data_IF_856672301678
#
_entry.id   IF_856672301678
#
_cell.length_a   1.000
_cell.length_b   1.000
_cell.length_c   1.000
_cell.angle_alpha   90.00
_cell.angle_beta   90.00
_cell.angle_gamma   90.00
#
_symmetry.space_group_name_H-M   'P 1'
#
loop_
_entity.id
_entity.type
_entity.pdbx_description
1 polymer ?
#
# COMPACT_ATOMS: atom_id res chain seq x y z
N UNK A 1 1.39 -21.17 -21.96
CA UNK A 1 0.53 -20.49 -22.86
C UNK A 1 -1.28 -20.54 -22.62
N UNK A 2 -1.78 -19.46 -22.61
CA UNK A 2 -3.18 -19.29 -21.68
C UNK A 2 -3.97 -20.48 -22.60
N UNK A 3 -5.36 -20.54 -21.89
CA UNK A 3 -6.26 -21.08 -22.93
C UNK A 3 -7.17 -20.52 -23.76
N UNK A 4 -6.90 -19.54 -23.60
CA UNK A 4 -7.03 -17.91 -24.30
C UNK A 4 -6.23 -17.92 -25.63
N UNK A 5 -5.31 -18.44 -25.95
CA UNK A 5 -4.38 -18.19 -26.60
C UNK A 5 -4.20 -19.79 -27.16
N UNK A 6 -4.47 -20.51 -27.27
CA UNK A 6 -5.04 -21.97 -27.51
C UNK A 6 -5.78 -21.74 -27.94
N UNK A 7 -6.93 -20.88 -27.88
CA UNK A 7 -8.54 -20.59 -28.29
C UNK A 7 -8.19 -19.84 -29.79
N UNK A 8 -7.73 -18.63 -29.53
CA UNK A 8 -6.99 -18.08 -30.80
C UNK A 8 -6.41 -18.39 -31.55
N UNK A 9 -5.31 -19.54 -31.68
CA UNK A 9 -4.50 -20.22 -32.42
C UNK A 9 -5.50 -21.58 -33.14
N UNK A 10 -6.20 -21.99 -32.74
CA UNK A 10 -7.67 -22.67 -33.07
C UNK A 10 -8.50 -22.31 -34.07
N UNK A 11 -8.95 -20.87 -34.18
CA UNK A 11 -9.43 -20.57 -34.48
C UNK A 11 -8.73 -19.69 -35.84
N UNK A 12 -7.91 -19.28 -35.79
CA UNK A 12 -7.00 -18.24 -36.65
C UNK A 12 -6.70 -19.76 -37.53
N UNK A 13 -6.47 -20.86 -37.07
CA UNK A 13 -5.82 -22.25 -38.06
C UNK A 13 -7.79 -22.54 -38.77
N UNK A 14 -8.72 -22.72 -37.86
CA UNK A 14 -9.99 -23.21 -38.50
C UNK A 14 -10.29 -22.60 -39.64
N UNK A 15 -10.31 -21.11 -38.94
CA UNK A 15 -10.38 -19.73 -40.55
C UNK A 15 -9.45 -19.95 -41.57
N UNK A 16 -8.38 -20.18 -41.55
CA UNK A 16 -7.46 -20.49 -42.53
C UNK A 16 -8.18 -21.63 -43.44
N UNK A 17 -8.42 -22.74 -42.40
CA UNK A 17 -9.05 -24.20 -43.06
C UNK A 17 -10.22 -23.72 -44.15
N UNK A 18 -11.06 -22.89 -43.13
CA UNK A 18 -12.43 -22.31 -44.43
C UNK A 18 -11.98 -22.04 -45.12
N UNK A 19 -11.47 -21.34 -45.31
CA UNK A 19 -10.55 -20.10 -46.65
C UNK A 19 -10.50 -21.04 -47.57
N UNK A 20 -9.62 -21.99 -46.95
CA UNK A 20 -9.16 -23.10 -48.58
C UNK A 20 -10.16 -24.03 -48.87
N UNK A 21 -10.99 -24.90 -47.82
CA UNK A 21 -11.85 -25.20 -48.51
C UNK A 21 -13.15 -24.14 -49.34
N UNK A 22 -13.37 -22.88 -48.91
CA UNK A 22 -14.32 -21.93 -49.45
C UNK A 22 -13.63 -21.82 -51.37
N UNK A 23 -12.28 -21.78 -51.53
CA UNK A 23 -11.41 -21.85 -52.63
C UNK A 23 -11.31 -23.03 -53.24
N UNK A 24 -11.70 -24.35 -52.67
CA UNK A 24 -11.81 -25.19 -53.61
C UNK A 24 -12.78 -26.01 -53.75
N UNK A 25 -14.14 -25.58 -53.66
CA UNK A 25 -15.56 -25.52 -53.84
C UNK A 25 -15.83 -26.86 -53.03
N UNK A 26 -15.11 -27.11 -51.77
CA UNK A 26 -15.52 -28.05 -50.58
C UNK A 26 -16.65 -27.53 -49.68
N UNK A 27 -17.06 -28.76 -49.20
CA UNK A 27 -18.33 -28.74 -47.93
C UNK A 27 -17.68 -28.02 -46.76
N UNK A 28 -18.27 -26.52 -46.61
CA UNK A 28 -18.14 -25.72 -45.06
C UNK A 28 -18.85 -26.14 -44.11
N UNK A 29 -19.92 -27.15 -43.98
CA UNK A 29 -20.50 -26.63 -42.97
C UNK A 29 -19.93 -27.32 -41.66
N UNK A 30 -18.84 -28.20 -41.93
CA UNK A 30 -18.37 -28.93 -40.65
C UNK A 30 -17.37 -27.55 -39.73
N UNK A 31 -16.69 -26.99 -40.94
CA UNK A 31 -15.79 -26.48 -40.29
C UNK A 31 -16.59 -25.13 -39.75
N UNK A 32 -17.74 -24.38 -40.35
CA UNK A 32 -18.26 -22.98 -40.14
C UNK A 32 -19.10 -23.36 -38.54
N UNK A 33 -19.44 -24.65 -38.37
CA UNK A 33 -19.91 -25.50 -36.90
C UNK A 33 -18.52 -25.48 -36.02
N UNK A 34 -17.09 -25.70 -36.56
CA UNK A 34 -16.08 -25.33 -35.32
C UNK A 34 -15.81 -24.38 -35.19
N UNK A 35 -16.00 -23.03 -36.02
CA UNK A 35 -15.47 -21.87 -35.92
C UNK A 35 -16.77 -21.58 -35.34
N UNK A 36 -17.54 -21.63 -35.63
CA UNK A 36 -18.85 -20.99 -33.91
C UNK A 36 -18.27 -21.57 -32.68
N UNK A 37 -18.30 -22.75 -32.70
CA UNK A 37 -18.12 -23.42 -30.98
C UNK A 37 -16.68 -22.76 -30.64
N UNK A 38 -15.81 -22.51 -31.41
CA UNK A 38 -14.21 -22.28 -31.28
C UNK A 38 -14.14 -20.55 -30.60
N UNK A 39 -15.51 -20.08 -31.16
CA UNK A 39 -16.04 -18.56 -30.94
C UNK A 39 -17.13 -18.03 -29.55
N UNK A 40 -17.26 -19.65 -29.57
CA UNK A 40 -18.41 -19.46 -28.22
C UNK A 40 -17.23 -19.60 -26.52
N UNK A 41 -16.64 -20.74 -27.32
CA UNK A 41 -15.31 -21.17 -26.16
C UNK A 41 -14.69 -20.06 -25.89
N UNK A 42 -14.61 -18.98 -26.65
CA UNK A 42 -13.50 -18.02 -26.72
C UNK A 42 -14.11 -16.63 -25.79
N UNK A 43 -15.09 -16.38 -26.18
CA UNK A 43 -16.27 -15.41 -25.15
C UNK A 43 -16.41 -16.24 -23.70
N UNK A 44 -16.57 -17.54 -23.61
CA UNK A 44 -16.60 -17.90 -22.25
C UNK A 44 -15.26 -17.59 -21.72
N UNK A 45 -14.31 -18.10 -22.48
CA UNK A 45 -13.13 -17.95 -21.43
C UNK A 45 -12.75 -16.44 -21.34
N UNK A 46 -12.74 -15.52 -21.90
CA UNK A 46 -12.55 -14.30 -21.80
C UNK A 46 -13.51 -13.74 -21.04
N UNK A 47 -14.58 -13.80 -20.48
CA UNK A 47 -15.93 -13.78 -19.55
C UNK A 47 -15.37 -14.28 -18.14
N UNK A 48 -15.10 -15.08 -18.21
CA UNK A 48 -14.56 -15.93 -17.21
C UNK A 48 -13.21 -14.89 -16.61
N UNK A 49 -11.82 -15.02 -17.49
CA UNK A 49 -10.60 -14.08 -17.24
C UNK A 49 -11.55 -12.59 -16.56
N UNK A 50 -12.17 -11.90 -17.88
CA UNK A 50 -12.84 -11.13 -16.63
C UNK A 50 -13.27 -10.73 -15.21
N UNK A 51 -14.24 -11.83 -15.33
CA UNK A 51 -14.96 -12.12 -13.95
C UNK A 51 -13.38 -12.33 -12.65
N UNK A 52 -12.69 -13.11 -12.94
CA UNK A 52 -11.56 -13.69 -11.78
C UNK A 52 -10.81 -12.01 -11.99
N UNK A 53 -10.60 -11.32 -12.79
CA UNK A 53 -9.71 -10.53 -12.53
C UNK A 53 -10.50 -9.44 -12.09
N UNK A 54 -12.07 -9.37 -11.81
CA UNK A 54 -12.33 -8.33 -11.06
C UNK A 54 -12.90 -9.03 -9.94
N UNK A 55 -13.05 -10.36 -9.44
CA UNK A 55 -13.07 -11.26 -7.79
C UNK A 55 -11.69 -10.52 -7.56
N UNK A 56 -10.27 -10.89 -8.34
CA UNK A 56 -9.14 -10.34 -7.24
C UNK A 56 -9.10 -8.25 -6.92
N UNK A 57 -9.28 -7.88 -8.09
CA UNK A 57 -9.56 -6.52 -8.29
C UNK A 57 -10.08 -6.11 -6.52
N UNK A 58 -11.44 -6.44 -6.62
CA UNK A 58 -12.79 -6.52 -5.56
C UNK A 58 -11.70 -7.00 -3.92
N UNK A 59 -11.36 -8.11 -3.84
CA UNK A 59 -10.72 -8.83 -2.67
C UNK A 59 -9.53 -7.97 -2.44
N UNK A 60 -8.52 -7.03 -2.90
CA UNK A 60 -7.91 -6.39 -3.18
C UNK A 60 -8.30 -4.55 -2.50
N UNK A 61 -9.36 -4.44 -3.71
CA UNK A 61 -10.14 -3.21 -2.70
C UNK A 61 -10.65 -3.19 -1.21
N UNK A 62 -11.43 -4.30 -1.39
CA UNK A 62 -11.71 -5.04 0.13
C UNK A 62 -10.43 -4.80 1.44
N UNK A 63 -9.49 -5.38 0.92
CA UNK A 63 -8.26 -5.35 2.13
C UNK A 63 -7.31 -4.18 2.35
N UNK A 64 -7.64 -3.27 1.12
CA UNK A 64 -7.24 -2.01 1.34
C UNK A 64 -8.17 -1.32 2.16
N UNK A 65 -9.58 -1.21 2.00
CA UNK A 65 -10.41 -0.75 2.99
C UNK A 65 -10.59 -1.07 4.21
N UNK A 66 -10.59 -2.22 4.46
CA UNK A 66 -10.37 -2.85 5.82
C UNK A 66 -8.84 -2.27 6.90
N UNK A 67 -7.71 -1.89 5.83
CA UNK A 67 -6.63 -1.58 6.34
C UNK A 67 -7.03 -0.40 7.11
N UNK A 68 -7.28 0.54 5.97
CA UNK A 68 -7.70 1.84 6.14
C UNK A 68 -8.50 2.02 7.22
N UNK A 69 -9.26 1.18 7.77
CA UNK A 69 -10.75 1.48 8.58
C UNK A 69 -10.34 0.94 9.80
N UNK A 70 -8.96 0.05 9.80
CA UNK A 70 -8.55 -0.17 11.02
C UNK A 70 -7.59 0.96 11.58
N UNK A 71 -6.73 1.34 10.51
CA UNK A 71 -5.88 2.23 11.19
C UNK A 71 -6.54 3.48 11.54
N UNK A 72 -7.49 4.44 10.68
CA UNK A 72 -8.40 5.42 11.15
C UNK A 72 -8.91 5.17 12.81
N UNK A 73 -9.87 3.77 12.70
CA UNK A 73 -10.34 3.15 14.16
C UNK A 73 -8.73 3.58 15.49
N UNK A 74 -7.50 3.01 14.84
CA UNK A 74 -6.96 3.37 15.87
C UNK A 74 -6.42 4.31 16.45
N UNK A 75 -5.99 4.96 15.12
CA UNK A 75 -5.74 6.27 15.17
C UNK A 75 -7.10 7.77 16.23
N UNK A 76 -8.19 6.96 15.66
CA UNK A 76 -9.24 7.90 16.43
C UNK A 76 -9.52 7.50 18.50
N UNK A 77 -9.32 6.04 18.35
CA UNK A 77 -9.24 5.64 19.69
C UNK A 77 -7.65 5.80 20.80
N UNK A 78 -6.61 6.37 20.10
CA UNK A 78 -5.87 7.03 20.62
C UNK A 78 -5.77 8.53 21.24
N UNK A 79 -6.78 9.02 20.11
CA UNK A 79 -6.91 10.58 20.76
C UNK A 79 -8.00 10.40 21.81
N UNK A 80 -9.06 9.52 21.36
CA UNK A 80 -9.80 9.15 22.58
C UNK A 80 -9.60 9.50 24.19
N UNK A 81 -8.62 7.94 23.85
CA UNK A 81 -7.24 7.64 25.10
C UNK A 81 -6.42 8.61 25.74
N UNK A 82 -5.99 9.89 24.71
CA UNK A 82 -5.36 11.14 25.56
C UNK A 82 -6.08 12.08 26.64
N UNK A 83 -5.64 12.40 27.41
CA UNK A 83 -5.92 12.26 29.09
C UNK A 83 -7.38 12.96 29.23
N UNK A 84 -8.15 12.19 29.79
CA UNK A 84 -9.59 12.54 29.86
C UNK A 84 -9.49 13.35 31.07
N UNK A 85 -10.07 14.84 31.30
CA UNK A 85 -10.10 15.03 32.26
C UNK A 85 -11.80 14.55 33.27
N UNK A 86 -11.44 13.51 33.85
CA UNK A 86 -12.84 12.84 34.50
C UNK A 86 -13.67 13.55 34.69
N UNK A 87 -13.15 14.31 35.82
CA UNK A 87 -13.77 15.48 37.47
C UNK A 87 -13.72 16.71 36.69
N UNK A 88 -13.66 17.00 35.61
CA UNK A 88 -14.06 18.52 34.50
C UNK A 88 -15.78 17.97 33.90
N UNK A 89 -15.33 16.74 32.97
CA UNK A 89 -16.75 16.12 32.86
C UNK A 89 -17.64 15.83 33.42
N UNK A 90 -17.31 15.45 34.98
CA UNK A 90 -18.49 14.98 35.80
C UNK A 90 -18.83 16.52 36.57
N UNK A 91 -17.94 17.61 36.88
CA UNK A 91 -18.52 18.73 36.83
C UNK A 91 -19.85 19.64 35.86
N UNK A 92 -19.64 19.22 34.90
CA UNK A 92 -20.43 20.31 34.04
C UNK A 92 -20.36 19.19 32.82
N UNK A 93 -21.35 17.93 32.89
CA UNK A 93 -21.79 16.81 32.12
C UNK A 93 -22.46 17.15 30.79
N UNK A 94 -23.12 18.31 30.68
CA UNK A 94 -23.86 19.05 29.61
C UNK A 94 -23.11 19.69 28.49
N UNK A 95 -21.75 19.96 28.98
CA UNK A 95 -21.02 20.80 28.05
C UNK A 95 -19.40 19.19 27.95
N UNK A 96 -19.93 18.53 28.16
CA UNK A 96 -18.79 17.21 27.73
C UNK A 96 -18.39 17.59 26.20
N UNK A 97 -17.01 17.95 25.36
CA UNK A 97 -16.76 18.03 23.97
C UNK A 97 -17.32 16.36 23.68
N UNK A 98 -17.79 16.18 22.48
CA UNK A 98 -18.42 15.35 21.69
C UNK A 98 -17.18 14.53 20.55
N UNK A 99 -16.85 13.40 21.21
CA UNK A 99 -15.52 13.78 20.13
C UNK A 99 -15.98 12.49 18.85
N UNK A 100 -16.47 13.32 18.35
CA UNK A 100 -16.60 12.68 16.80
C UNK A 100 -15.89 12.29 16.12
N UNK A 101 -15.99 11.76 15.13
CA UNK A 101 -14.50 10.99 14.04
C UNK A 101 -14.35 12.02 13.24
N UNK A 102 -12.99 12.20 13.15
CA UNK A 102 -12.64 13.22 12.09
C UNK A 102 -12.35 12.73 10.33
N UNK A 103 -12.89 13.01 9.95
CA UNK A 103 -12.84 12.61 8.23
C UNK A 103 -11.38 12.77 7.47
N UNK A 104 -10.89 13.85 8.12
CA UNK A 104 -9.68 13.92 7.63
C UNK A 104 -8.84 12.73 8.15
N UNK A 105 -8.39 11.98 9.08
CA UNK A 105 -8.29 11.15 9.80
C UNK A 105 -8.64 9.78 8.91
N UNK A 106 -9.60 9.43 8.40
CA UNK A 106 -10.20 8.62 7.81
C UNK A 106 -9.69 8.77 6.33
N UNK A 107 -9.72 10.14 5.69
CA UNK A 107 -9.07 10.31 4.58
C UNK A 107 -7.78 10.01 4.34
N UNK A 108 -7.03 9.82 4.83
CA UNK A 108 -5.71 10.26 4.96
C UNK A 108 -5.54 8.77 5.72
N UNK A 109 -5.76 8.32 6.18
CA UNK A 109 -5.96 6.86 6.91
C UNK A 109 -5.64 5.54 5.44
N UNK A 110 -6.96 6.52 4.72
CA UNK A 110 -6.94 5.60 3.26
C UNK A 110 -5.85 5.75 2.25
N UNK A 111 -5.23 7.14 2.42
CA UNK A 111 -4.28 6.84 1.56
C UNK A 111 -2.96 6.55 2.08
N UNK A 112 -2.55 6.26 3.29
CA UNK A 112 -1.37 5.49 3.95
C UNK A 112 -1.85 3.97 3.51
N UNK A 113 -3.20 3.32 3.61
CA UNK A 113 -3.47 2.00 3.18
C UNK A 113 -3.11 1.70 1.71
N UNK A 114 -3.96 2.61 1.06
CA UNK A 114 -3.30 2.52 -0.51
C UNK A 114 -2.00 2.81 -0.72
N UNK A 115 -0.96 3.85 -0.91
CA UNK A 115 0.21 3.95 -0.82
C UNK A 115 0.88 2.10 0.35
N UNK A 116 0.32 1.69 1.12
CA UNK A 116 1.11 0.73 1.55
C UNK A 116 1.30 -0.46 0.41
N UNK A 117 -0.35 -0.57 -0.03
CA UNK A 117 -0.57 -2.02 -0.67
C UNK A 117 0.21 -1.30 -2.27
N UNK A 118 0.32 -0.24 -2.99
CA UNK A 118 1.09 -0.33 -4.49
C UNK A 118 2.60 -0.48 -3.67
N UNK A 119 3.11 -0.05 -2.57
CA UNK A 119 4.44 -0.22 -2.03
C UNK A 119 4.36 -1.81 -2.42
N UNK A 120 3.70 -2.50 -1.23
CA UNK A 120 4.09 -4.31 -1.64
C UNK A 120 4.05 -4.79 -2.59
N UNK A 121 2.76 -4.28 -3.86
CA UNK A 121 3.14 -4.60 -5.42
C UNK A 121 4.36 -4.22 -5.97
N UNK A 122 4.98 -2.87 -5.68
CA UNK A 122 6.25 -2.75 -5.77
C UNK A 122 7.56 -3.50 -5.76
N UNK A 123 7.71 -3.97 -4.47
CA UNK A 123 8.92 -4.59 -3.57
C UNK A 123 8.25 -5.74 -4.34
N UNK A 124 7.66 -6.59 -4.51
CA UNK A 124 7.24 -8.04 -4.51
C UNK A 124 7.78 -7.98 -6.45
N UNK A 125 7.27 -6.94 -7.30
CA UNK A 125 7.44 -6.68 -8.49
C UNK A 125 8.95 -6.91 -8.48
N UNK A 126 9.88 -5.86 -8.12
CA UNK A 126 11.23 -5.64 -7.63
C UNK A 126 12.23 -6.57 -7.27
N UNK A 127 11.77 -7.68 -6.06
CA UNK A 127 12.03 -8.79 -5.55
C UNK A 127 12.47 -9.91 -6.71
N UNK A 128 11.01 -9.98 -7.91
CA UNK A 128 11.26 -10.89 -8.93
C UNK A 128 12.14 -10.78 -10.14
N UNK A 129 12.28 -9.22 -9.91
CA UNK A 129 13.19 -8.91 -10.99
C UNK A 129 14.51 -8.78 -10.95
N UNK A 130 14.97 -8.44 -9.13
CA UNK A 130 16.53 -9.10 -8.40
C UNK A 130 16.68 -10.28 -8.69
N UNK A 131 15.42 -11.62 -8.39
CA UNK A 131 15.88 -12.24 -8.50
C UNK A 131 16.21 -12.98 -9.29
N UNK A 132 15.56 -12.75 -10.99
CA UNK A 132 16.06 -13.23 -11.86
C UNK A 132 17.02 -12.62 -12.25
N UNK A 133 17.47 -11.14 -11.94
CA UNK A 133 18.94 -10.68 -12.60
C UNK A 133 20.38 -11.70 -11.48
N UNK A 134 20.03 -11.90 -10.32
CA UNK A 134 20.95 -13.09 -9.50
C UNK A 134 21.05 -14.61 -9.91
N UNK A 135 20.09 -14.86 -10.75
CA UNK A 135 19.73 -16.41 -11.53
C UNK A 135 20.63 -16.39 -12.54
N UNK A 136 20.58 -15.60 -13.01
CA UNK A 136 21.27 -15.25 -14.52
C UNK A 136 22.52 -14.69 -14.36
N UNK A 137 22.86 -14.39 -13.40
CA UNK A 137 24.42 -13.58 -13.13
C UNK A 137 24.70 -15.13 -12.76
N UNK A 138 24.76 -16.11 -11.33
CA UNK A 138 24.64 -17.44 -11.01
C UNK A 138 24.91 -18.25 -11.94
N UNK A 139 24.44 -18.41 -13.44
CA UNK A 139 24.48 -19.24 -14.60
C UNK A 139 25.75 -18.60 -15.27
N UNK A 140 25.93 -17.16 -15.37
CA UNK A 140 26.77 -16.98 -16.46
C UNK A 140 27.97 -17.12 -15.44
N UNK A 141 27.97 -16.54 -14.10
CA UNK A 141 29.65 -17.14 -13.50
C UNK A 141 29.61 -18.36 -13.33
N UNK A 142 28.56 -20.07 -13.36
CA UNK A 142 29.03 -20.85 -13.74
C UNK A 142 29.39 -21.36 -15.05
N UNK A 143 29.35 -20.71 -15.95
CA UNK A 143 29.62 -21.21 -17.71
C UNK A 143 31.42 -20.23 -18.06
N UNK A 144 31.45 -19.33 -17.31
CA UNK A 144 32.51 -18.42 -17.31
C UNK A 144 33.63 -19.68 -16.25
N UNK A 145 33.44 -19.96 -15.26
CA UNK A 145 33.78 -21.09 -14.48
C UNK A 145 33.91 -22.16 -15.22
N UNK A 146 33.31 -23.00 -16.11
CA UNK A 146 33.62 -23.97 -16.98
C UNK A 146 34.63 -23.86 -18.31
N UNK A 147 34.10 -22.29 -19.14
CA UNK A 147 34.96 -22.11 -19.80
C UNK A 147 36.90 -21.84 -19.21
N UNK A 148 36.89 -21.64 -18.22
CA UNK A 148 38.15 -21.44 -17.66
C UNK A 148 38.75 -22.73 -17.30
N UNK A 149 37.77 -23.37 -16.94
CA UNK A 149 38.54 -25.11 -17.09
C UNK A 149 38.69 -25.69 -17.78
N UNK A 150 37.98 -25.54 -18.99
CA UNK A 150 38.02 -26.55 -20.73
C UNK A 150 39.68 -25.55 -21.12
N UNK A 151 39.43 -24.35 -20.44
CA UNK A 151 40.86 -23.85 -21.32
C UNK A 151 42.25 -24.09 -20.41
N UNK A 152 41.90 -24.58 -19.08
CA UNK A 152 43.10 -25.07 -18.37
C UNK A 152 43.61 -26.39 -18.38
N UNK A 153 42.23 -27.22 -18.97
CA UNK A 153 42.93 -28.61 -19.21
C UNK A 153 43.50 -28.82 -20.73
N UNK A 154 43.36 -28.17 -21.74
CA UNK A 154 44.03 -27.44 -23.18
C UNK A 154 45.07 -26.84 -22.30
N UNK A 155 45.29 -26.19 -21.94
CA UNK A 155 46.99 -25.72 -21.79
C UNK A 155 47.39 -27.10 -21.09
N UNK A 156 47.10 -27.89 -20.27
CA UNK A 156 47.84 -28.73 -19.64
C UNK A 156 48.19 -29.94 -20.13
N UNK A 157 47.39 -29.91 -21.04
CA UNK A 157 47.72 -31.03 -22.64
C UNK A 157 46.50 -32.23 -21.94
N UNK A 158 45.71 -31.98 -20.98
CA UNK A 158 44.49 -32.58 -20.85
C UNK A 158 43.25 -33.14 -20.94
N UNK A 159 43.46 -32.36 -22.35
CA UNK A 159 41.91 -32.19 -23.05
C UNK A 159 41.42 -33.24 -23.45
N UNK A 160 39.86 -33.07 -23.36
CA UNK A 160 39.17 -34.27 -24.36
C UNK A 160 38.49 -33.97 -25.68
N UNK A 161 38.08 -34.81 -26.63
CA UNK A 161 37.21 -34.04 -27.83
C UNK A 161 36.26 -33.63 -27.51
N UNK A 162 35.46 -33.96 -26.17
CA UNK A 162 34.16 -33.08 -25.69
C UNK A 162 34.66 -31.01 -25.60
N UNK A 163 35.83 -31.24 -25.02
CA UNK A 163 35.98 -29.80 -24.84
C UNK A 163 36.47 -29.07 -26.18
N UNK A 164 36.89 -29.52 -26.90
CA UNK A 164 37.00 -28.77 -28.08
C UNK A 164 35.78 -28.09 -29.01
N UNK A 165 34.05 -28.83 -28.73
CA UNK A 165 33.14 -28.26 -29.23
C UNK A 165 32.68 -26.97 -27.73
N UNK A 166 32.77 -27.69 -26.54
CA UNK A 166 32.48 -26.54 -25.52
C UNK A 166 33.12 -24.78 -25.51
N UNK A 167 34.76 -25.24 -26.44
CA UNK A 167 35.32 -24.15 -25.45
C UNK A 167 34.79 -23.28 -27.21
N UNK A 168 34.08 -23.34 -28.13
CA UNK A 168 33.34 -22.66 -28.88
C UNK A 168 31.87 -22.46 -28.68
N UNK A 169 31.50 -23.45 -28.53
CA UNK A 169 29.78 -22.93 -28.19
C UNK A 169 29.74 -22.02 -26.75
N UNK A 170 30.61 -22.29 -25.67
CA UNK A 170 30.62 -21.46 -24.48
C UNK A 170 30.93 -19.90 -24.54
N UNK A 171 31.61 -19.33 -25.03
CA UNK A 171 32.02 -18.00 -25.77
C UNK A 171 30.23 -17.25 -26.26
N UNK A 172 29.75 -17.72 -26.82
CA UNK A 172 28.44 -17.71 -27.19
C UNK A 172 27.62 -17.65 -26.01
N UNK A 173 27.29 -18.54 -25.59
CA UNK A 173 26.55 -18.72 -23.97
C UNK A 173 26.46 -17.68 -23.17
N UNK A 174 27.93 -17.23 -22.94
CA UNK A 174 28.46 -15.92 -22.17
C UNK A 174 27.84 -14.87 -22.55
N UNK A 175 28.30 -14.71 -23.84
CA UNK A 175 27.88 -13.21 -24.31
C UNK A 175 26.19 -13.13 -24.40
N UNK A 176 25.11 -14.31 -24.40
CA UNK A 176 24.40 -13.86 -24.39
C UNK A 176 23.58 -13.82 -23.14
N UNK A 177 24.12 -14.62 -21.87
CA UNK A 177 24.00 -14.16 -20.79
C UNK A 177 24.05 -13.09 -20.14
N UNK A 178 25.77 -12.22 -20.57
CA UNK A 178 25.60 -11.00 -20.02
C UNK A 178 25.09 -10.17 -20.97
N UNK A 179 24.38 -10.02 -22.58
CA UNK A 179 22.89 -9.39 -23.16
C UNK A 179 21.97 -9.50 -22.04
N UNK A 180 21.25 -10.82 -21.45
CA UNK A 180 20.08 -11.10 -20.69
C UNK A 180 20.41 -10.35 -19.24
N UNK A 181 21.90 -10.99 -18.47
CA UNK A 181 21.73 -9.85 -17.32
C UNK A 181 21.70 -8.62 -17.30
N UNK A 182 22.74 -7.80 -18.48
CA UNK A 182 22.11 -6.48 -18.88
C UNK A 182 20.54 -5.46 -18.56
N UNK A 183 19.87 -6.34 -19.21
CA UNK A 183 18.39 -6.34 -19.23
C UNK A 183 17.92 -6.27 -18.36
N UNK A 184 18.21 -7.84 -17.39
CA UNK A 184 17.29 -7.96 -16.28
C UNK A 184 17.82 -6.83 -15.35
N UNK A 185 18.99 -6.26 -15.17
CA UNK A 185 19.61 -5.45 -14.31
C UNK A 185 18.58 -3.82 -14.58
N UNK A 186 18.76 -3.73 -15.74
CA UNK A 186 18.10 -2.43 -16.27
C UNK A 186 16.62 -2.23 -15.44
N UNK A 187 15.49 -3.64 -15.91
CA UNK A 187 14.50 -3.93 -15.47
C UNK A 187 14.73 -3.36 -14.12
N UNK A 188 15.05 -4.02 -13.28
CA UNK A 188 15.68 -4.20 -11.77
C UNK A 188 15.60 -2.85 -10.87
N UNK A 189 16.59 -2.31 -11.87
CA UNK A 189 16.83 -0.83 -10.91
C UNK A 189 15.64 0.28 -11.65
N UNK A 190 15.16 0.14 -12.54
CA UNK A 190 13.83 0.88 -13.14
C UNK A 190 12.80 0.88 -12.50
N UNK A 191 12.74 -0.63 -12.20
CA UNK A 191 11.10 -1.15 -11.10
C UNK A 191 11.78 -1.16 -9.25
N UNK A 192 12.54 0.13 -9.65
CA UNK A 192 13.07 0.47 -7.58
C UNK A 192 11.76 0.95 -7.20
N UNK A 193 11.81 0.54 -5.84
CA UNK A 193 10.12 1.39 -5.61
C UNK A 193 10.41 2.34 -4.45
N UNK A 194 11.44 3.15 -4.73
CA UNK A 194 11.68 4.10 -4.18
C UNK A 194 10.76 5.84 -4.25
N UNK A 195 9.84 5.82 -5.08
CA UNK A 195 8.61 6.64 -5.36
C UNK A 195 7.80 5.80 -4.52
N UNK A 196 7.21 4.98 -4.63
CA UNK A 196 6.22 4.19 -3.86
C UNK A 196 6.62 4.40 -2.20
N UNK A 197 8.02 4.47 -1.56
CA UNK A 197 8.29 4.66 -0.27
C UNK A 197 8.33 6.25 0.21
N UNK A 198 8.64 6.78 -0.82
CA UNK A 198 8.41 8.44 -0.96
C UNK A 198 6.75 8.89 -0.87
N UNK A 199 5.93 8.34 -1.76
CA UNK A 199 4.70 8.33 -1.74
C UNK A 199 3.93 7.84 -0.30
N UNK A 200 4.23 6.76 0.29
CA UNK A 200 4.13 6.19 1.67
C UNK A 200 4.17 7.09 2.84
N UNK A 201 5.75 7.91 2.94
CA UNK A 201 5.99 8.58 3.54
C UNK A 201 5.14 9.99 3.68
N UNK A 202 4.65 10.47 2.53
CA UNK A 202 4.05 11.78 2.55
C UNK A 202 2.61 10.95 2.97
N UNK A 203 1.96 9.96 2.53
CA UNK A 203 0.56 10.02 3.04
C UNK A 203 0.69 9.55 4.70
N UNK A 204 1.78 8.67 5.02
CA UNK A 204 1.67 9.21 6.77
C UNK A 204 1.98 10.37 7.40
N UNK A 205 2.74 11.16 6.82
CA UNK A 205 2.75 12.90 7.23
C UNK A 205 1.07 13.65 7.34
N UNK A 206 0.90 13.05 6.11
CA UNK A 206 -0.97 13.44 6.31
C UNK A 206 -1.10 12.85 7.48
N UNK A 207 -1.21 11.25 7.55
CA UNK A 207 -2.07 10.92 8.81
C UNK A 207 -1.85 11.70 10.05
N UNK A 208 -0.45 11.93 10.41
CA UNK A 208 0.19 12.53 11.47
C UNK A 208 -0.46 13.88 11.80
N UNK A 209 -0.19 14.57 10.49
CA UNK A 209 -0.80 15.99 10.71
C UNK A 209 -2.32 16.08 11.14
N UNK A 210 -3.03 15.40 10.51
CA UNK A 210 -4.44 15.20 10.12
C UNK A 210 -4.84 14.65 11.96
N UNK A 211 -4.18 13.71 12.76
CA UNK A 211 -4.30 13.24 14.18
C UNK A 211 -3.57 14.37 15.25
N UNK A 212 -2.76 15.12 14.66
CA UNK A 212 -2.51 16.36 15.86
C UNK A 212 -3.29 17.33 15.04
N UNK A 213 -4.16 17.90 14.32
CA UNK A 213 -4.72 18.59 14.61
C UNK A 213 -6.16 18.42 15.27
N UNK A 214 -6.52 17.08 15.02
CA UNK A 214 -7.97 16.67 15.84
C UNK A 214 -7.56 16.68 17.42
N UNK A 215 -6.03 16.13 17.67
CA UNK A 215 -5.90 16.17 19.07
C UNK A 215 -6.01 17.26 19.58
N UNK A 216 -5.05 18.50 18.66
CA UNK A 216 -5.06 19.99 19.51
C UNK A 216 -6.70 20.34 19.23
N UNK A 217 -7.74 20.36 18.67
CA UNK A 217 -9.27 20.78 18.89
C UNK A 217 -9.68 20.16 19.52
N UNK A 218 -9.79 18.74 20.02
CA UNK A 218 -10.10 18.42 21.22
C UNK A 218 -9.60 18.73 22.64
N UNK A 219 -8.57 19.16 22.54
CA UNK A 219 -7.60 19.76 23.69
C UNK A 219 -8.17 21.20 23.74
N UNK A 220 -8.53 21.87 23.23
CA UNK A 220 -8.92 23.48 23.29
C UNK A 220 -10.18 23.07 23.91
N UNK A 221 -11.06 22.15 22.82
CA UNK A 221 -12.53 21.91 23.41
C UNK A 221 -12.82 22.01 24.71
N UNK A 222 -11.74 21.12 25.48
CA UNK A 222 -11.53 20.85 26.75
C UNK A 222 -11.10 21.61 27.53
N UNK A 223 -9.64 22.29 27.15
CA UNK A 223 -9.71 23.60 27.93
C UNK A 223 -10.95 24.52 27.77
N UNK A 224 -11.33 24.94 27.32
CA UNK A 224 -12.89 26.17 26.86
C UNK A 224 -14.23 25.40 27.83
N UNK A 225 -13.95 24.25 28.13
CA UNK A 225 -15.08 23.55 29.16
C UNK A 225 -14.52 23.93 30.64
N UNK A 226 -12.93 23.47 30.76
CA UNK A 226 -12.54 23.96 32.34
C UNK A 226 -12.88 25.96 32.47
N UNK A 227 -12.88 26.43 31.57
CA UNK A 227 -12.70 27.99 31.03
C UNK A 227 -14.08 28.02 32.19
N UNK A 228 -15.25 27.23 31.13
CA UNK A 228 -16.69 27.55 31.54
C UNK A 228 -17.41 26.85 33.12
N UNK A 229 -16.24 25.93 32.90
CA UNK A 229 -16.69 25.10 34.76
C UNK A 229 -16.30 26.21 35.98
N UNK A 230 -14.93 26.77 35.81
CA UNK A 230 -14.59 28.21 36.75
C UNK A 230 -15.37 28.93 36.65
N UNK A 231 -15.80 29.56 35.83
CA UNK A 231 -16.87 30.98 35.48
C UNK A 231 -17.85 30.39 36.09
N UNK A 232 -18.52 29.07 36.26
CA UNK A 232 -19.76 28.94 36.61
C UNK A 232 -19.46 28.61 38.43
N UNK A 233 -18.45 28.07 38.78
CA UNK A 233 -17.83 27.73 39.92
C UNK A 233 -17.87 29.38 40.71
N UNK A 234 -17.07 30.28 39.88
CA UNK A 234 -17.56 31.58 40.06
C UNK A 234 -18.36 32.53 41.01
N UNK A 235 -19.21 31.97 39.87
CA UNK A 235 -20.79 32.60 40.12
C UNK A 235 -21.64 32.26 40.83
N UNK A 236 -21.16 30.93 41.60
CA UNK A 236 -22.29 30.31 42.68
C UNK A 236 -21.30 30.81 43.99
N UNK A 237 -20.24 30.88 44.04
CA UNK A 237 -19.01 31.36 45.27
C UNK A 237 -19.57 32.94 45.45
N UNK A 238 -19.61 33.79 44.38
CA UNK A 238 -20.43 35.02 44.66
C UNK A 238 -21.67 35.05 44.60
N UNK A 239 -22.76 33.99 44.62
CA UNK A 239 -23.92 34.05 45.08
C UNK A 239 -24.15 33.77 47.07
N UNK A 240 -23.19 32.80 47.15
CA UNK A 240 -23.16 32.31 48.18
C UNK A 240 -23.23 33.51 49.20
N UNK A 241 -21.76 34.05 48.93
CA UNK A 241 -20.83 35.14 49.44
C UNK A 241 -22.00 36.34 49.92
N UNK A 242 -22.43 36.23 48.80
CA UNK A 242 -23.90 37.45 49.02
C UNK A 242 -25.02 36.84 50.21
N UNK A 243 -25.52 35.75 49.88
CA UNK A 243 -26.78 35.36 50.66
C UNK A 243 -25.85 35.08 52.26
N UNK A 244 -24.60 34.83 52.62
CA UNK A 244 -24.16 35.15 53.89
C UNK A 244 -23.77 36.27 54.42
N UNK A 245 -23.79 37.30 53.28
CA UNK A 245 -23.74 38.50 53.60
C UNK A 245 -22.16 39.12 53.70
N UNK A 246 -21.04 37.83 53.58
CA UNK A 246 -19.76 38.54 53.40
C UNK A 246 -19.43 38.81 52.31
N UNK A 247 -19.90 39.36 51.76
CA UNK A 247 -19.57 40.22 50.59
C UNK A 247 -19.38 41.57 50.70
N UNK A 248 -19.47 41.99 51.98
CA UNK A 248 -19.18 43.56 52.58
C UNK A 248 -17.79 43.97 53.04
N UNK A 249 -17.03 42.31 53.68
CA UNK A 249 -15.86 42.49 54.38
C UNK A 249 -14.93 41.98 54.12
N UNK A 250 -15.21 40.76 52.73
CA UNK A 250 -14.60 40.31 51.60
C UNK A 250 -15.06 40.08 50.71
N UNK A 251 -15.13 40.55 49.79
CA UNK A 251 -15.61 39.69 48.63
C UNK A 251 -14.77 39.05 47.81
N UNK A 252 -14.70 38.14 47.42
CA UNK A 252 -14.15 36.95 46.78
C UNK A 252 -12.40 37.06 46.42
N UNK A 253 -11.94 37.95 47.13
CA UNK A 253 -10.37 38.20 47.95
C UNK A 253 -9.51 36.93 47.98
N UNK A 254 -10.02 36.25 48.67
CA UNK A 254 -8.95 34.97 48.89
C UNK A 254 -8.96 33.78 47.57
N UNK A 255 -9.69 33.95 46.94
CA UNK A 255 -9.32 33.28 45.68
C UNK A 255 -8.26 33.94 44.42
N UNK A 256 -7.03 33.61 45.45
CA UNK A 256 -6.11 33.87 44.18
C UNK A 256 -5.87 32.83 43.55
N UNK A 257 -5.65 32.85 41.76
CA UNK A 257 -5.55 31.96 41.07
C UNK A 257 -4.15 31.25 41.63
N UNK A 258 -3.90 29.76 41.77
CA UNK A 258 -2.63 29.32 42.49
C UNK A 258 -1.71 29.88 41.59
N UNK A 259 -0.43 30.20 42.39
CA UNK A 259 0.97 30.24 41.65
C UNK A 259 1.28 29.29 40.80
N UNK A 260 0.80 27.95 40.95
CA UNK A 260 0.99 26.85 39.37
C UNK A 260 0.28 26.96 38.11
N UNK A 261 -0.66 27.56 38.40
CA UNK A 261 -1.74 28.30 37.55
C UNK A 261 -1.10 29.71 36.55
N UNK A 262 -0.86 30.64 37.10
CA UNK A 262 0.42 31.47 36.90
C UNK A 262 1.64 31.41 35.76
N UNK A 263 1.93 30.05 36.69
CA UNK A 263 3.42 29.82 36.15
C UNK A 263 3.44 29.34 35.06
N UNK A 264 2.38 28.29 34.36
CA UNK A 264 1.93 27.00 33.44
C UNK A 264 1.63 28.34 32.68
N UNK A 265 0.72 29.74 32.32
CA UNK A 265 0.43 30.68 31.80
C UNK A 265 1.85 31.07 31.00
N UNK A 266 2.86 31.45 31.94
CA UNK A 266 3.36 32.77 31.81
C UNK A 266 4.84 31.95 31.07
N UNK A 267 5.01 30.11 30.91
CA UNK A 267 6.33 29.41 30.56
C UNK A 267 5.95 29.04 29.06
N UNK A 268 4.66 29.40 28.16
CA UNK A 268 4.47 29.37 27.30
C UNK A 268 3.80 30.21 26.10
#
# INVERSE_FOLDING_TARGET
MSTISQLVIQLEAAQTQLNTALEAGQPTRAIRTEVARLQTALAEAQFAADAAQRDVADQEAAKVQAAAAALAEAKHAAIEAAPAAAELEELAPEFAPVLGRDPLIETAAQLVAQATAVLEKAVTAHGELVDTANKTRATLERKRAALADVKARRAAGTATPEDALEAVGLPDDIADLERMLAVCSEKAAAAAPDTEQSALAVAQKQLDEASTSAKLRITRDRLALAEQVTIQLYHELRAAEKASGLYTYRPSGDYRANSDLKAIVNRH
#
